data_IF_989749942066
#
_entry.id   IF_989749942066
#
_cell.length_a   1.000
_cell.length_b   1.000
_cell.length_c   1.000
_cell.angle_alpha   90.00
_cell.angle_beta   90.00
_cell.angle_gamma   90.00
#
_symmetry.space_group_name_H-M   'P 1'
#
loop_
_entity.id
_entity.type
_entity.pdbx_description
1 polymer ?
#
# COMPACT_ATOMS: atom_id res chain seq x y z
N UNK A 1 -29.22 72.14 -25.15
CA UNK A 1 -29.38 70.82 -25.87
C UNK A 1 -28.33 70.13 -25.28
N UNK A 2 -28.30 69.55 -24.50
CA UNK A 2 -27.62 68.75 -23.63
C UNK A 2 -26.88 66.93 -23.89
N UNK A 3 -26.33 66.81 -24.41
CA UNK A 3 -25.55 65.73 -24.70
C UNK A 3 -24.83 65.09 -22.96
N UNK A 4 -25.98 63.72 -22.60
CA UNK A 4 -25.29 62.77 -21.21
C UNK A 4 -24.80 61.75 -21.99
N UNK A 5 -23.50 61.32 -21.51
CA UNK A 5 -22.94 60.54 -22.08
C UNK A 5 -22.39 60.00 -20.36
N UNK A 6 -23.49 58.68 -20.75
CA UNK A 6 -23.28 57.59 -19.27
C UNK A 6 -22.08 56.81 -19.24
N UNK A 7 -20.88 57.56 -18.52
CA UNK A 7 -19.87 56.12 -18.50
C UNK A 7 -20.25 55.09 -17.68
N UNK A 8 -20.26 53.60 -18.00
CA UNK A 8 -20.17 52.67 -17.48
C UNK A 8 -18.91 52.04 -16.99
N UNK A 9 -19.02 52.13 -15.79
CA UNK A 9 -17.68 51.47 -15.01
C UNK A 9 -17.74 49.90 -14.62
N UNK A 10 -17.52 48.94 -15.80
CA UNK A 10 -16.87 47.63 -15.24
C UNK A 10 -16.12 47.41 -14.52
N UNK A 11 -16.70 47.33 -12.99
CA UNK A 11 -15.35 46.41 -12.18
C UNK A 11 -14.83 45.19 -12.87
N UNK A 12 -13.95 45.35 -12.53
CA UNK A 12 -12.85 44.05 -13.02
C UNK A 12 -12.94 43.31 -11.43
N UNK A 13 -12.61 42.14 -11.09
CA UNK A 13 -12.82 41.26 -10.16
C UNK A 13 -11.20 41.52 -9.58
N UNK A 14 -10.75 41.66 -8.01
CA UNK A 14 -9.91 41.77 -7.49
C UNK A 14 -8.93 40.54 -7.46
N UNK A 15 -7.69 40.45 -8.53
CA UNK A 15 -6.72 39.37 -8.22
C UNK A 15 -5.36 40.11 -7.53
N UNK A 16 -5.38 40.78 -7.11
CA UNK A 16 -4.46 41.94 -6.65
C UNK A 16 -3.89 40.98 -4.61
N UNK A 17 -5.42 40.80 -4.26
CA UNK A 17 -5.18 40.33 -3.09
C UNK A 17 -4.14 39.15 -2.38
N UNK A 18 -4.23 38.34 -3.70
CA UNK A 18 -3.67 36.54 -3.48
C UNK A 18 -1.88 36.76 -3.72
N UNK A 19 -1.96 38.02 -5.00
CA UNK A 19 -0.15 37.60 -5.36
C UNK A 19 0.34 38.39 -4.22
N UNK A 20 -0.54 39.49 -3.40
CA UNK A 20 0.49 40.37 -2.40
C UNK A 20 0.46 39.75 -1.52
N UNK A 21 -0.72 38.78 -0.74
CA UNK A 21 -0.38 37.90 0.18
C UNK A 21 0.44 36.98 -0.10
N UNK A 22 0.68 36.36 -1.30
CA UNK A 22 1.80 35.54 -1.30
C UNK A 22 3.13 36.31 -1.37
N UNK A 23 3.30 37.29 -1.93
CA UNK A 23 4.37 37.82 -1.99
C UNK A 23 4.86 38.00 -0.61
N UNK A 24 4.29 38.61 0.31
CA UNK A 24 4.79 38.75 2.00
C UNK A 24 4.96 37.77 2.47
N UNK A 25 4.42 36.56 2.02
CA UNK A 25 4.47 34.85 2.78
C UNK A 25 5.76 34.50 2.29
N UNK A 26 6.45 34.64 1.06
CA UNK A 26 7.37 34.24 0.67
C UNK A 26 8.60 35.07 1.17
N UNK A 27 7.92 36.30 1.27
CA UNK A 27 9.44 37.40 1.82
C UNK A 27 9.89 37.18 3.27
N UNK A 28 8.78 36.53 3.78
CA UNK A 28 8.75 36.12 5.49
C UNK A 28 9.33 34.77 5.35
N UNK A 29 9.65 33.80 4.20
CA UNK A 29 9.90 32.57 4.31
C UNK A 29 12.00 32.79 3.85
N UNK A 30 11.98 34.13 3.58
CA UNK A 30 13.84 34.44 3.22
C UNK A 30 14.04 33.96 2.07
N UNK A 31 13.00 33.37 1.25
CA UNK A 31 13.23 32.64 -0.07
C UNK A 31 13.48 33.97 -1.12
N UNK A 32 14.40 34.84 -1.25
CA UNK A 32 14.81 36.03 -2.03
C UNK A 32 16.44 34.86 -2.08
N UNK A 33 16.85 34.60 -3.40
CA UNK A 33 17.63 34.44 -4.55
C UNK A 33 18.05 33.00 -4.99
N UNK A 34 17.79 32.79 -6.15
CA UNK A 34 17.71 31.85 -7.26
C UNK A 34 17.79 30.66 -7.55
N UNK A 35 17.00 29.95 -6.19
CA UNK A 35 16.78 28.67 -5.93
C UNK A 35 15.83 27.89 -6.25
N UNK A 36 15.04 27.16 -6.74
CA UNK A 36 13.83 26.84 -6.90
C UNK A 36 13.10 26.79 -5.83
N UNK A 37 12.21 27.35 -6.00
CA UNK A 37 11.07 27.02 -5.07
C UNK A 37 10.86 26.44 -4.34
N UNK A 38 11.58 25.19 -4.40
CA UNK A 38 11.10 23.65 -4.40
C UNK A 38 12.13 23.34 -3.76
N UNK A 39 13.39 23.60 -4.03
CA UNK A 39 14.33 23.61 -3.08
C UNK A 39 14.86 23.98 -1.85
N UNK A 40 14.10 25.10 -2.17
CA UNK A 40 13.76 25.92 -0.74
C UNK A 40 13.09 24.97 0.02
N UNK A 41 11.97 24.73 -0.57
CA UNK A 41 10.43 24.00 0.59
C UNK A 41 11.41 22.90 1.05
N UNK A 42 12.02 22.03 -0.09
CA UNK A 42 12.54 20.55 0.46
C UNK A 42 13.62 20.60 1.46
N UNK A 43 14.45 21.86 1.87
CA UNK A 43 15.89 22.26 2.38
C UNK A 43 14.70 23.07 3.64
N UNK A 44 13.86 23.64 3.67
CA UNK A 44 12.89 23.86 4.66
C UNK A 44 12.35 22.81 5.97
N UNK A 45 11.86 21.88 4.86
CA UNK A 45 11.24 20.62 5.82
C UNK A 45 11.96 19.54 6.23
N UNK A 46 13.31 19.95 5.43
CA UNK A 46 14.78 18.56 6.28
C UNK A 46 15.12 19.36 7.79
N UNK A 47 15.17 20.64 7.61
CA UNK A 47 15.83 21.21 8.90
C UNK A 47 14.97 21.74 9.98
N UNK A 48 15.26 20.52 11.45
CA UNK A 48 14.27 20.75 12.77
C UNK A 48 15.01 21.75 13.39
N UNK A 49 13.92 22.76 13.05
CA UNK A 49 14.18 24.32 13.85
C UNK A 49 14.05 25.53 13.25
N UNK A 50 13.86 25.75 11.84
CA UNK A 50 13.87 26.74 11.41
C UNK A 50 12.81 27.01 10.70
N UNK A 51 11.55 27.48 11.14
CA UNK A 51 10.64 28.45 9.86
C UNK A 51 9.49 27.81 10.03
N UNK A 52 8.87 26.27 9.72
CA UNK A 52 7.97 25.99 9.77
C UNK A 52 7.64 24.61 10.86
N UNK A 53 7.39 25.70 12.08
CA UNK A 53 7.48 25.63 13.25
C UNK A 53 5.92 24.50 13.93
N UNK A 54 4.91 24.91 12.66
CA UNK A 54 3.38 24.53 12.75
C UNK A 54 3.11 23.45 12.57
N UNK A 55 4.01 22.45 11.49
CA UNK A 55 3.82 21.68 10.98
C UNK A 55 4.03 20.62 11.63
N UNK A 56 3.21 19.53 11.99
CA UNK A 56 3.40 18.12 12.56
C UNK A 56 4.56 17.23 11.87
N UNK A 57 5.04 15.96 12.57
CA UNK A 57 6.44 15.25 11.66
C UNK A 57 5.38 14.72 10.46
N UNK A 58 4.51 13.91 10.77
CA UNK A 58 3.77 13.75 9.25
C UNK A 58 3.19 14.38 8.40
N UNK A 59 2.70 16.08 8.75
CA UNK A 59 2.32 16.99 7.57
C UNK A 59 3.45 17.07 6.84
N UNK A 60 4.70 16.92 7.68
CA UNK A 60 6.07 17.20 7.01
C UNK A 60 6.62 16.40 5.93
N UNK A 61 6.12 15.02 6.61
CA UNK A 61 6.02 13.70 5.58
C UNK A 61 5.34 13.59 4.50
N UNK A 62 4.61 14.08 4.72
CA UNK A 62 3.33 13.65 3.49
C UNK A 62 3.98 15.21 2.74
N UNK A 63 4.31 16.22 2.82
CA UNK A 63 5.05 17.38 1.80
C UNK A 63 5.97 16.60 0.83
N UNK A 64 6.87 16.06 1.97
CA UNK A 64 7.88 15.76 1.29
C UNK A 64 7.16 14.29 0.53
N UNK A 65 6.79 13.74 0.69
CA UNK A 65 6.22 12.76 -0.24
C UNK A 65 5.54 13.55 -1.80
N UNK A 66 4.51 14.22 -1.50
CA UNK A 66 4.09 15.00 -2.26
C UNK A 66 5.36 15.58 -3.18
N UNK A 67 6.02 16.41 -2.70
CA UNK A 67 7.43 16.66 -3.73
C UNK A 67 8.10 15.35 -3.96
N UNK A 68 8.20 14.29 -3.84
CA UNK A 68 8.62 13.41 -4.20
C UNK A 68 8.03 12.33 -5.50
N UNK A 69 6.91 12.46 -5.18
CA UNK A 69 5.55 11.88 -6.10
C UNK A 69 5.99 12.20 -7.53
N UNK A 70 6.45 13.48 -7.75
CA UNK A 70 6.45 14.06 -9.02
C UNK A 70 7.89 13.63 -9.91
N UNK A 71 8.25 13.48 -9.03
CA UNK A 71 9.59 12.34 -9.47
C UNK A 71 9.64 10.84 -10.16
N UNK A 72 8.79 10.67 -9.47
CA UNK A 72 8.43 9.37 -9.63
C UNK A 72 7.92 9.02 -11.07
N UNK A 73 7.74 8.10 -11.91
CA UNK A 73 7.27 7.55 -12.41
C UNK A 73 5.85 6.47 -12.54
N UNK A 74 5.24 6.21 -13.21
CA UNK A 74 4.21 4.86 -13.83
C UNK A 74 4.84 3.79 -13.15
N UNK A 75 6.59 3.27 -13.74
CA UNK A 75 7.48 2.10 -14.11
C UNK A 75 8.03 2.03 -12.40
N UNK A 76 8.10 2.91 -11.58
CA UNK A 76 8.51 2.88 -10.21
C UNK A 76 7.54 2.59 -9.43
N UNK A 77 6.02 2.67 -9.23
CA UNK A 77 5.16 2.85 -8.67
C UNK A 77 4.28 1.17 -9.02
N UNK A 78 4.05 0.80 -10.24
CA UNK A 78 2.98 -0.20 -10.57
C UNK A 78 3.55 -1.54 -9.91
N UNK A 79 2.24 -2.18 -9.56
CA UNK A 79 2.32 -3.44 -9.70
C UNK A 79 2.76 -4.48 -10.58
N UNK A 80 4.00 -5.21 -10.81
CA UNK A 80 4.90 -5.32 -11.97
C UNK A 80 3.49 -6.85 -12.79
N UNK A 81 3.87 -7.03 -13.83
CA UNK A 81 3.13 -8.03 -14.51
C UNK A 81 3.07 -9.14 -13.88
N UNK A 82 4.00 -9.91 -13.66
CA UNK A 82 4.30 -11.39 -12.57
C UNK A 82 3.71 -11.24 -11.75
N UNK A 83 3.27 -10.21 -10.87
CA UNK A 83 2.24 -10.02 -9.42
C UNK A 83 0.84 -9.55 -9.46
N UNK A 84 0.37 -9.79 -11.06
CA UNK A 84 -0.72 -9.10 -11.31
C UNK A 84 -2.09 -10.07 -11.16
N UNK A 85 -2.92 -9.87 -10.49
CA UNK A 85 -3.63 -11.03 -10.14
C UNK A 85 -5.00 -10.76 -11.40
N UNK A 86 -5.48 -11.13 -12.28
CA UNK A 86 -6.35 -10.90 -13.74
C UNK A 86 -7.09 -12.31 -13.90
N UNK A 87 -8.40 -12.21 -14.44
CA UNK A 87 -9.23 -12.89 -14.81
C UNK A 87 -9.24 -12.91 -16.30
N UNK A 88 -9.62 -14.18 -16.95
CA UNK A 88 -9.96 -14.50 -18.30
C UNK A 88 -11.01 -14.02 -18.55
N UNK A 89 -11.86 -13.46 -19.32
CA UNK A 89 -13.06 -13.18 -19.74
C UNK A 89 -13.95 -14.75 -20.21
N UNK A 90 -13.22 -15.94 -20.43
CA UNK A 90 -13.73 -17.03 -20.62
C UNK A 90 -13.71 -17.59 -19.01
N UNK A 91 -13.36 -17.12 -18.37
CA UNK A 91 -13.63 -17.84 -16.84
C UNK A 91 -14.88 -17.69 -16.32
N UNK A 92 -15.94 -18.58 -15.77
CA UNK A 92 -17.00 -18.78 -15.23
C UNK A 92 -17.04 -17.77 -14.06
N UNK A 93 -18.36 -17.43 -13.98
CA UNK A 93 -18.51 -16.97 -12.75
C UNK A 93 -18.63 -17.61 -11.53
N UNK A 94 -18.45 -19.02 -11.69
CA UNK A 94 -17.90 -19.60 -10.03
C UNK A 94 -16.66 -19.51 -9.74
N UNK A 95 -15.69 -19.12 -11.01
CA UNK A 95 -14.21 -18.66 -10.91
C UNK A 95 -13.56 -17.56 -10.62
N UNK A 96 -14.50 -16.68 -10.93
CA UNK A 96 -14.49 -15.19 -10.45
C UNK A 96 -14.93 -15.46 -9.34
N UNK A 97 -16.07 -15.62 -9.08
CA UNK A 97 -15.89 -15.89 -7.24
C UNK A 97 -15.20 -16.02 -6.38
N UNK A 98 -14.72 -17.87 -6.44
CA UNK A 98 -13.39 -17.83 -5.74
C UNK A 98 -11.99 -16.72 -6.47
N UNK A 99 -11.95 -16.53 -7.47
CA UNK A 99 -10.76 -15.72 -7.63
C UNK A 99 -11.02 -14.20 -6.42
N UNK A 100 -12.49 -13.43 -6.30
CA UNK A 100 -12.55 -12.36 -5.55
C UNK A 100 -12.34 -12.73 -4.04
N UNK A 101 -12.24 -14.24 -3.63
CA UNK A 101 -12.94 -14.21 -2.31
C UNK A 101 -11.25 -14.56 -2.00
N UNK A 102 -10.31 -15.14 -2.86
CA UNK A 102 -8.69 -15.39 -2.48
C UNK A 102 -7.45 -14.00 -2.47
N UNK A 103 -8.44 -13.46 -4.00
CA UNK A 103 -7.05 -12.07 -4.08
C UNK A 103 -7.63 -10.83 -3.08
N UNK A 104 -8.85 -10.60 -2.79
CA UNK A 104 -8.68 -9.94 -1.18
C UNK A 104 -8.68 -8.01 -2.40
N UNK A 105 -9.27 -8.56 -3.44
CA UNK A 105 -9.18 -7.26 -4.41
C UNK A 105 -10.49 -6.90 -4.62
N UNK A 106 -11.17 -5.63 -5.05
CA UNK A 106 -12.20 -5.12 -5.44
C UNK A 106 -12.66 -4.78 -6.83
N UNK A 107 -11.12 -4.83 -7.53
CA UNK A 107 -11.03 -4.41 -8.83
C UNK A 107 -10.16 -5.58 -9.91
N UNK A 108 -10.54 -6.45 -10.37
CA UNK A 108 -9.53 -7.13 -11.38
C UNK A 108 -9.41 -6.64 -12.99
N UNK A 109 -8.18 -6.86 -13.49
CA UNK A 109 -8.40 -6.67 -14.89
C UNK A 109 -8.76 -7.98 -15.64
N UNK A 110 -9.30 -7.70 -16.73
CA UNK A 110 -9.94 -8.91 -17.73
C UNK A 110 -9.27 -9.01 -18.90
N UNK A 111 -8.56 -10.03 -19.13
CA UNK A 111 -8.05 -10.32 -20.39
C UNK A 111 -8.64 -11.27 -21.47
N UNK A 112 -8.50 -11.39 -22.22
CA UNK A 112 -8.57 -12.75 -23.38
C UNK A 112 -7.54 -13.72 -23.81
N UNK A 113 -7.26 -13.47 -24.31
CA UNK A 113 -6.30 -15.10 -24.67
C UNK A 113 -4.87 -14.69 -23.57
N UNK A 114 -4.49 -13.60 -23.48
CA UNK A 114 -3.64 -13.79 -22.63
C UNK A 114 -3.67 -11.99 -21.47
N UNK A 115 -2.69 -11.34 -20.80
CA UNK A 115 -2.51 -10.09 -20.25
C UNK A 115 -2.32 -8.83 -21.22
N UNK A 116 -1.93 -9.19 -22.46
CA UNK A 116 -1.56 -8.32 -23.42
C UNK A 116 -2.71 -8.06 -24.44
N UNK A 117 -3.94 -8.98 -24.37
CA UNK A 117 -5.47 -8.91 -24.36
C UNK A 117 -5.65 -7.99 -23.73
N UNK A 118 -6.08 -7.16 -23.01
CA UNK A 118 -6.85 -6.72 -21.97
C UNK A 118 -8.21 -6.14 -22.12
N UNK A 119 -8.97 -6.28 -22.19
CA UNK A 119 -10.90 -6.63 -22.23
C UNK A 119 -11.22 -5.58 -21.19
N UNK A 120 -10.78 -5.14 -19.91
CA UNK A 120 -11.80 -3.99 -19.21
C UNK A 120 -11.21 -4.58 -17.89
N UNK A 121 -11.87 -4.04 -17.20
CA UNK A 121 -12.32 -4.42 -15.79
C UNK A 121 -13.11 -5.19 -15.15
N UNK A 122 -13.10 -6.10 -14.17
CA UNK A 122 -14.35 -6.05 -13.70
C UNK A 122 -14.51 -6.16 -11.94
N UNK A 123 -15.76 -5.21 -11.50
CA UNK A 123 -15.91 -4.89 -9.93
C UNK A 123 -16.57 -5.81 -9.21
N UNK A 124 -16.24 -6.05 -8.03
CA UNK A 124 -16.91 -7.05 -7.19
C UNK A 124 -18.19 -6.65 -7.05
N UNK A 125 -18.84 -5.14 -6.58
CA UNK A 125 -19.90 -4.61 -6.67
C UNK A 125 -21.08 -4.62 -8.20
N UNK A 126 -20.43 -5.07 -9.18
CA UNK A 126 -20.97 -5.17 -10.75
C UNK A 126 -21.51 -6.54 -10.70
N UNK A 127 -20.57 -7.32 -10.37
CA UNK A 127 -20.65 -8.62 -9.68
C UNK A 127 -21.71 -9.16 -9.33
N UNK A 128 -21.68 -8.29 -7.90
CA UNK A 128 -22.64 -8.95 -6.68
C UNK A 128 -24.25 -8.26 -7.17
N UNK A 129 -24.31 -7.16 -7.79
CA UNK A 129 -25.43 -6.59 -8.66
C UNK A 129 -25.96 -7.45 -9.75
N UNK A 130 -25.11 -8.00 -10.45
CA UNK A 130 -25.35 -8.78 -11.64
C UNK A 130 -25.97 -10.53 -10.80
N UNK A 131 -25.52 -10.51 -9.81
CA UNK A 131 -26.17 -12.26 -8.98
C UNK A 131 -27.40 -11.15 -8.64
N UNK A 132 -27.39 -10.53 -7.69
CA UNK A 132 -28.89 -10.40 -7.25
C UNK A 132 -30.07 -9.94 -7.93
N UNK A 133 -29.60 -9.08 -9.08
CA UNK A 133 -30.71 -8.87 -10.15
C UNK A 133 -31.34 -10.72 -10.90
N UNK A 134 -30.34 -11.20 -10.85
CA UNK A 134 -30.72 -12.91 -11.57
C UNK A 134 -31.50 -13.91 -9.96
N UNK A 135 -31.04 -13.62 -8.56
CA UNK A 135 -31.66 -13.78 -7.79
C UNK A 135 -32.97 -14.00 -7.48
N UNK A 136 -33.93 -15.60 -7.58
CA UNK A 136 -35.45 -15.27 -7.63
C UNK A 136 -36.03 -15.52 -6.49
N UNK A 137 -36.85 -15.08 -6.26
CA UNK A 137 -37.26 -15.09 -4.78
C UNK A 137 -37.60 -16.60 -4.66
N UNK A 138 -37.64 -17.10 -3.36
CA UNK A 138 -37.47 -18.65 -3.12
C UNK A 138 -38.68 -19.29 -3.74
N UNK A 139 -38.80 -20.49 -4.44
CA UNK A 139 -39.88 -20.92 -4.68
C UNK A 139 -40.99 -22.06 -3.26
N UNK A 140 -41.90 -21.34 -3.38
CA UNK A 140 -42.74 -22.60 -1.96
C UNK A 140 -42.81 -23.54 -3.03
N UNK A 141 -41.91 -25.02 -2.00
CA UNK A 141 -42.61 -26.12 -2.87
C UNK A 141 -43.61 -26.64 -1.58
N UNK A 142 -45.03 -26.93 -2.54
CA UNK A 142 -45.96 -27.57 -1.94
C UNK A 142 -45.53 -28.63 -0.63
N UNK A 143 -46.11 -28.13 0.57
CA UNK A 143 -45.98 -29.12 1.83
C UNK A 143 -44.80 -28.60 3.04
N UNK A 144 -43.86 -27.16 2.38
CA UNK A 144 -42.59 -26.97 3.32
C UNK A 144 -43.22 -25.70 4.01
N UNK A 145 -42.34 -25.23 5.25
CA UNK A 145 -42.58 -24.58 5.85
C UNK A 145 -42.26 -22.70 5.03
N UNK A 146 -42.56 -21.57 5.04
CA UNK A 146 -42.52 -20.85 4.33
C UNK A 146 -41.36 -20.46 4.18
N UNK A 147 -40.72 -20.47 3.23
CA UNK A 147 -39.17 -20.29 2.88
C UNK A 147 -38.65 -19.02 3.60
N UNK A 148 -37.26 -18.39 3.42
CA UNK A 148 -36.94 -17.64 4.52
C UNK A 148 -37.25 -16.58 3.06
N UNK A 149 -37.10 -15.56 3.65
CA UNK A 149 -37.65 -14.40 3.01
C UNK A 149 -36.38 -14.06 2.66
N UNK A 150 -36.12 -13.97 1.58
CA UNK A 150 -34.95 -13.39 0.70
C UNK A 150 -34.33 -14.28 -0.83
N UNK A 151 -33.72 -13.60 -1.69
CA UNK A 151 -33.04 -13.91 -2.37
C UNK A 151 -32.14 -15.76 -2.84
N UNK A 152 -32.65 -16.41 -3.54
CA UNK A 152 -32.45 -17.60 -3.66
C UNK A 152 -31.41 -17.38 -4.74
N UNK A 153 -30.30 -17.83 -3.93
CA UNK A 153 -28.27 -17.93 -4.84
C UNK A 153 -28.70 -19.16 -6.27
N UNK A 154 -29.30 -20.36 -5.42
CA UNK A 154 -29.68 -21.36 -6.26
C UNK A 154 -29.89 -21.60 -7.76
N UNK A 155 -30.74 -20.12 -8.33
CA UNK A 155 -30.84 -20.08 -9.66
C UNK A 155 -29.95 -19.29 -10.59
N UNK A 156 -28.93 -19.17 -9.90
CA UNK A 156 -27.77 -18.74 -10.86
C UNK A 156 -26.81 -19.24 -10.92
N UNK A 157 -26.90 -19.05 -12.46
CA UNK A 157 -26.11 -20.07 -13.55
C UNK A 157 -24.72 -19.49 -13.21
N UNK A 158 -24.17 -20.24 -12.22
CA UNK A 158 -22.37 -19.72 -12.02
C UNK A 158 -21.63 -20.32 -13.21
N UNK A 159 -21.94 -21.35 -14.51
CA UNK A 159 -20.99 -22.02 -15.32
C UNK A 159 -21.24 -20.52 -16.49
N UNK A 160 -21.93 -19.49 -16.58
CA UNK A 160 -21.84 -19.30 -17.33
C UNK A 160 -20.48 -17.78 -17.30
N UNK A 161 -19.82 -17.78 -18.77
CA UNK A 161 -18.49 -17.25 -18.46
C UNK A 161 -18.55 -15.28 -18.63
N UNK A 162 -17.86 -15.12 -18.41
CA UNK A 162 -17.21 -13.55 -17.56
C UNK A 162 -18.10 -12.71 -18.75
N UNK A 163 -17.43 -13.07 -20.26
CA UNK A 163 -17.69 -12.31 -21.32
C UNK A 163 -19.44 -12.45 -21.93
N UNK A 164 -20.04 -13.66 -21.37
CA UNK A 164 -21.82 -13.67 -21.56
C UNK A 164 -22.23 -12.66 -20.66
N UNK A 165 -21.50 -12.88 -19.46
CA UNK A 165 -22.36 -11.82 -18.54
C UNK A 165 -22.23 -10.07 -18.98
N UNK A 166 -21.68 -9.89 -19.95
CA UNK A 166 -21.15 -8.16 -19.86
C UNK A 166 -21.23 -7.39 -19.14
N UNK A 167 -20.47 -7.69 -18.09
CA UNK A 167 -20.83 -6.55 -16.88
C UNK A 167 -18.67 -6.09 -16.41
N UNK A 168 -18.46 -5.94 -17.60
CA UNK A 168 -16.95 -5.40 -17.73
C UNK A 168 -17.18 -4.02 -17.71
N UNK A 169 -16.48 -2.91 -17.02
CA UNK A 169 -15.71 -1.68 -17.03
C UNK A 169 -15.01 -1.38 -17.71
N UNK A 170 -14.55 -0.30 -18.49
CA UNK A 170 -13.69 0.34 -19.47
C UNK A 170 -12.61 0.33 -18.30
N UNK A 171 -11.54 0.28 -18.64
CA UNK A 171 -9.78 0.38 -17.96
C UNK A 171 -9.31 1.75 -18.56
N UNK A 172 -8.19 1.94 -17.58
CA UNK A 172 -7.39 3.19 -18.23
C UNK A 172 -6.07 2.94 -18.56
N UNK A 173 -5.49 3.33 -19.46
CA UNK A 173 -4.69 2.98 -20.22
C UNK A 173 -3.07 3.62 -20.34
N UNK A 174 -1.81 3.28 -19.47
CA UNK A 174 -1.04 4.31 -19.50
C UNK A 174 0.59 3.66 -19.88
N UNK A 175 1.27 4.81 -20.48
CA UNK A 175 2.27 4.22 -20.64
C UNK A 175 3.55 4.44 -18.96
N UNK A 176 4.50 3.50 -18.93
CA UNK A 176 5.29 3.30 -17.77
C UNK A 176 6.28 4.46 -17.57
N UNK A 177 6.37 5.46 -18.71
CA UNK A 177 7.06 6.54 -18.78
C UNK A 177 6.33 7.79 -18.10
N UNK A 178 5.01 7.76 -18.19
CA UNK A 178 3.94 9.06 -17.35
C UNK A 178 4.68 8.91 -15.85
N UNK A 179 4.93 10.56 -15.65
CA UNK A 179 4.92 10.97 -14.41
C UNK A 179 3.41 10.47 -13.22
N UNK A 180 3.89 9.87 -12.34
CA UNK A 180 2.72 8.99 -11.45
C UNK A 180 1.83 10.57 -10.79
N UNK A 181 2.28 11.41 -10.48
CA UNK A 181 1.25 12.71 -10.43
C UNK A 181 0.15 12.81 -11.21
N UNK A 182 0.81 12.93 -12.67
CA UNK A 182 -0.28 13.15 -14.36
C UNK A 182 -0.93 12.41 -13.77
N UNK A 183 -1.01 10.51 -13.23
CA UNK A 183 -1.93 9.74 -13.76
C UNK A 183 -2.68 9.59 -12.40
N UNK A 184 -1.99 10.14 -10.93
CA UNK A 184 -3.08 10.55 -10.04
C UNK A 184 -4.00 11.62 -10.73
N UNK A 185 -3.95 12.80 -11.25
CA UNK A 185 -4.73 14.03 -11.72
C UNK A 185 -5.87 13.69 -12.51
N UNK A 186 -5.42 12.33 -13.51
CA UNK A 186 -6.01 11.58 -14.40
C UNK A 186 -6.86 11.04 -13.81
N UNK A 187 -6.73 10.10 -13.04
CA UNK A 187 -7.08 9.24 -12.14
C UNK A 187 -8.96 9.46 -11.56
N UNK A 188 -8.10 11.23 -10.98
CA UNK A 188 -9.08 11.74 -9.94
C UNK A 188 -10.44 12.37 -11.17
N UNK A 189 -9.95 12.47 -12.28
CA UNK A 189 -10.35 13.01 -13.48
C UNK A 189 -11.58 12.85 -14.17
N UNK A 190 -10.95 11.15 -14.28
CA UNK A 190 -11.85 10.35 -15.34
C UNK A 190 -12.68 9.41 -14.01
N UNK A 191 -12.45 9.78 -12.53
CA UNK A 191 -12.96 8.70 -11.79
C UNK A 191 -12.77 7.21 -11.95
N UNK A 192 -11.45 6.90 -12.24
CA UNK A 192 -11.09 5.60 -12.26
C UNK A 192 -9.76 5.31 -11.24
N UNK A 193 -10.23 3.87 -10.79
CA UNK A 193 -9.40 3.71 -9.41
C UNK A 193 -8.38 2.62 -10.19
N UNK A 194 -8.18 2.31 -11.62
CA UNK A 194 -6.89 1.03 -11.41
C UNK A 194 -6.74 1.53 -13.05
N UNK A 195 -5.40 1.39 -13.35
CA UNK A 195 -4.98 1.72 -15.28
C UNK A 195 -3.80 0.47 -14.80
N UNK A 196 -3.78 0.20 -16.29
CA UNK A 196 -2.95 -0.78 -17.01
C UNK A 196 -1.81 0.15 -17.43
N UNK A 197 -0.59 -0.30 -17.87
CA UNK A 197 0.50 0.09 -17.76
C UNK A 197 0.55 -0.87 -18.75
N UNK A 198 1.36 -0.19 -20.27
CA UNK A 198 1.24 -0.68 -21.77
C UNK A 198 2.93 -0.24 -21.88
N UNK A 199 3.45 -1.30 -22.29
CA UNK A 199 4.71 -0.73 -23.06
C UNK A 199 4.31 -0.42 -24.47
N UNK A 200 5.58 0.18 -25.32
CA UNK A 200 5.85 0.59 -26.30
C UNK A 200 5.25 -0.56 -27.63
N UNK A 201 5.49 -1.76 -27.55
CA UNK A 201 4.86 -2.80 -28.10
C UNK A 201 3.56 -3.40 -28.20
N UNK A 202 2.89 -2.79 -27.01
CA UNK A 202 1.51 -3.18 -26.55
C UNK A 202 0.93 -4.32 -25.94
N UNK A 203 2.65 -4.90 -25.34
CA UNK A 203 2.14 -5.49 -24.05
C UNK A 203 2.06 -4.80 -22.86
N UNK A 204 0.91 -5.62 -21.93
CA UNK A 204 0.86 -4.69 -20.44
C UNK A 204 1.72 -5.22 -19.30
N UNK A 205 2.82 -4.46 -18.97
CA UNK A 205 3.60 -4.45 -18.00
C UNK A 205 3.59 -4.69 -16.67
N UNK A 206 2.54 -3.79 -16.42
CA UNK A 206 1.72 -4.00 -14.60
C UNK A 206 0.49 -3.48 -14.77
N UNK A 207 -0.08 -3.29 -13.67
CA UNK A 207 -1.08 -2.56 -13.20
C UNK A 207 -1.03 -1.18 -12.06
N UNK A 208 -1.20 -0.28 -11.88
CA UNK A 208 -1.23 0.39 -10.91
C UNK A 208 -2.52 0.97 -10.53
N UNK A 209 -3.06 0.80 -9.06
CA UNK A 209 -4.17 1.54 -8.33
C UNK A 209 -3.98 2.84 -8.19
N UNK A 210 -5.61 3.38 -7.90
CA UNK A 210 -4.88 5.14 -7.04
C UNK A 210 -4.60 4.82 -5.72
N UNK A 211 -4.96 3.94 -5.25
CA UNK A 211 -4.59 3.61 -3.77
C UNK A 211 -2.95 3.42 -3.73
N UNK A 212 -2.44 2.69 -4.46
CA UNK A 212 -0.76 2.78 -4.24
C UNK A 212 -0.47 4.72 -4.55
N UNK A 213 -0.98 4.95 -5.49
CA UNK A 213 -0.44 6.50 -5.75
C UNK A 213 -0.71 7.40 -4.23
N UNK A 214 -1.97 7.23 -3.50
CA UNK A 214 -2.28 7.96 -2.44
C UNK A 214 -1.49 7.52 -1.37
N UNK A 215 -1.23 6.18 -0.83
CA UNK A 215 -0.05 5.56 -0.49
C UNK A 215 1.22 6.07 -0.23
N UNK A 216 1.49 6.42 -1.20
CA UNK A 216 2.94 7.26 -1.34
C UNK A 216 3.20 9.22 -0.93
N UNK A 217 1.69 9.49 -1.07
CA UNK A 217 1.65 10.46 -0.56
C UNK A 217 1.27 10.81 0.79
N UNK A 218 1.01 9.62 1.33
CA UNK A 218 -0.28 9.63 2.55
C UNK A 218 1.11 8.99 3.88
N UNK A 219 1.73 7.87 3.09
CA UNK A 219 3.04 7.20 4.04
C UNK A 219 2.17 6.18 5.05
N UNK A 220 2.92 5.43 5.00
CA UNK A 220 2.55 4.53 6.53
C UNK A 220 1.58 5.71 7.20
N UNK A 221 0.08 5.54 7.86
CA UNK A 221 -0.18 6.31 8.51
C UNK A 221 0.37 5.56 10.14
N UNK A 222 1.18 6.50 10.34
CA UNK A 222 1.75 5.81 11.95
C UNK A 222 0.72 6.14 12.85
N UNK A 223 -0.22 5.80 13.55
CA UNK A 223 -1.54 6.82 15.11
C UNK A 223 0.14 7.02 15.41
N UNK A 224 -0.74 8.45 15.83
CA UNK A 224 0.17 9.35 16.67
C UNK A 224 -0.04 8.39 18.70
N UNK A 225 -1.01 7.64 18.28
CA UNK A 225 -0.97 6.69 19.30
C UNK A 225 -0.48 5.29 19.68
N UNK A 226 -0.05 5.34 18.59
CA UNK A 226 1.38 4.28 18.49
C UNK A 226 2.57 4.59 19.00
N UNK A 227 3.10 5.62 19.31
CA UNK A 227 4.05 6.02 19.91
C UNK A 227 4.62 5.74 21.21
N UNK A 228 2.90 6.12 21.97
CA UNK A 228 3.19 5.83 23.00
C UNK A 228 2.49 4.47 24.19
N UNK A 229 2.05 3.75 23.61
CA UNK A 229 1.43 2.86 24.18
C UNK A 229 1.67 1.44 24.11
N UNK A 230 2.75 0.87 23.06
CA UNK A 230 2.78 -0.24 22.85
C UNK A 230 4.41 -0.78 23.23
N UNK A 231 5.37 -0.67 24.11
CA UNK A 231 6.30 -1.21 23.94
C UNK A 231 7.08 -1.89 22.79
N UNK A 232 8.32 -1.45 21.87
CA UNK A 232 8.69 -1.29 20.54
C UNK A 232 8.95 -3.18 20.49
N UNK A 233 9.23 -3.36 22.09
CA UNK A 233 9.47 -5.18 22.49
C UNK A 233 8.60 -5.92 23.46
N UNK A 234 8.05 -6.77 23.37
CA UNK A 234 7.04 -7.11 24.17
C UNK A 234 7.32 -8.47 24.77
N UNK A 235 7.07 -8.60 25.55
CA UNK A 235 7.23 -10.25 26.23
C UNK A 235 6.03 -10.72 25.75
N UNK A 236 6.18 -12.11 24.85
CA UNK A 236 5.34 -12.99 24.79
C UNK A 236 5.28 -14.45 24.81
N UNK A 237 5.71 -15.21 26.12
CA UNK A 237 5.84 -15.89 26.81
C UNK A 237 7.18 -16.36 27.31
N UNK A 238 7.54 -17.51 28.05
CA UNK A 238 8.83 -17.67 28.53
C UNK A 238 9.64 -17.60 27.28
N UNK A 239 10.56 -17.07 27.27
CA UNK A 239 12.14 -17.07 26.43
C UNK A 239 11.35 -16.20 24.65
N UNK A 240 10.13 -15.47 24.92
CA UNK A 240 9.75 -15.08 23.56
C UNK A 240 9.40 -14.13 23.97
N UNK A 241 9.68 -13.05 22.78
CA UNK A 241 8.90 -11.77 22.65
C UNK A 241 8.54 -11.39 20.83
N UNK A 242 7.64 -10.41 21.08
CA UNK A 242 7.42 -9.85 19.56
C UNK A 242 7.59 -8.23 19.39
N UNK A 243 8.38 -8.45 18.51
CA UNK A 243 8.90 -6.93 18.40
C UNK A 243 8.64 -6.14 17.24
N UNK A 244 8.29 -4.71 17.07
CA UNK A 244 8.23 -4.26 15.44
C UNK A 244 9.46 -4.21 14.74
N UNK A 245 10.10 -4.37 13.94
CA UNK A 245 10.82 -4.36 13.67
C UNK A 245 11.33 -3.29 12.99
N UNK A 246 11.20 -2.35 13.10
CA UNK A 246 11.87 -0.75 13.42
C UNK A 246 12.59 -0.30 15.26
N UNK A 247 11.84 -1.33 16.16
CA UNK A 247 12.77 -1.40 17.16
C UNK A 247 14.33 -1.81 16.99
N UNK A 248 15.02 -0.87 17.99
CA UNK A 248 16.57 -0.78 17.81
C UNK A 248 17.65 -1.66 18.52
N UNK A 249 18.80 -2.07 17.90
CA UNK A 249 19.31 -3.49 18.96
C UNK A 249 19.53 -3.06 20.26
N UNK A 250 19.61 -1.44 20.76
CA UNK A 250 19.27 -1.14 22.19
C UNK A 250 18.67 -1.49 22.61
N UNK A 251 16.99 -1.42 22.37
CA UNK A 251 16.14 -1.33 22.84
C UNK A 251 15.64 -2.87 22.90
N UNK A 252 16.17 -3.98 22.22
CA UNK A 252 16.57 -5.05 22.51
C UNK A 252 17.10 -5.40 23.73
N UNK A 253 18.52 -5.05 23.33
CA UNK A 253 19.29 -5.31 25.09
C UNK A 253 18.70 -4.96 25.51
N UNK A 254 18.03 -3.44 26.36
CA UNK A 254 17.14 -3.21 27.29
C UNK A 254 15.90 -4.27 27.62
N UNK A 255 14.84 -4.65 26.30
CA UNK A 255 13.90 -5.42 26.88
C UNK A 255 14.21 -7.03 27.23
N UNK A 256 15.20 -7.54 26.43
CA UNK A 256 15.77 -9.10 26.60
C UNK A 256 17.14 -9.40 27.69
N UNK A 257 17.79 -8.27 27.85
CA UNK A 257 19.34 -8.48 28.17
C UNK A 257 20.30 -9.14 27.26
N UNK A 258 19.85 -9.65 26.09
CA UNK A 258 20.64 -9.56 25.06
C UNK A 258 21.36 -8.55 24.17
N UNK A 259 22.71 -9.21 24.56
CA UNK A 259 23.58 -7.39 23.71
C UNK A 259 23.98 -8.41 22.27
N UNK A 260 23.76 -7.80 21.40
CA UNK A 260 23.49 -7.86 19.58
C UNK A 260 24.70 -7.30 18.93
N UNK A 261 25.28 -6.29 19.96
CA UNK A 261 26.19 -5.03 19.27
C UNK A 261 27.67 -5.92 18.91
N UNK A 262 28.15 -6.83 19.71
CA UNK A 262 29.44 -7.62 19.50
C UNK A 262 29.46 -8.13 18.17
N UNK A 263 27.79 -8.60 17.59
CA UNK A 263 27.66 -9.34 16.01
C UNK A 263 28.71 -8.60 15.28
N UNK A 264 28.98 -9.26 14.22
CA UNK A 264 29.90 -8.87 13.00
C UNK A 264 28.83 -8.31 11.81
N UNK A 265 27.41 -8.99 12.34
CA UNK A 265 26.30 -8.08 11.23
C UNK A 265 25.38 -7.05 12.12
N UNK A 266 26.12 -6.62 13.45
CA UNK A 266 25.10 -5.69 13.74
C UNK A 266 25.92 -4.94 13.68
N UNK A 267 27.32 -4.64 13.11
CA UNK A 267 28.02 -3.14 12.61
C UNK A 267 27.22 -2.81 11.60
N UNK A 268 26.97 -3.06 11.18
CA UNK A 268 26.12 -2.25 10.03
C UNK A 268 24.39 -1.83 9.92
N UNK A 269 23.94 -2.21 11.01
CA UNK A 269 22.54 -2.10 11.09
C UNK A 269 22.30 -1.27 12.17
N UNK A 270 21.16 -0.67 12.42
CA UNK A 270 20.45 -0.01 13.47
C UNK A 270 19.17 -0.82 14.22
N UNK A 271 18.75 -1.45 13.29
CA UNK A 271 17.72 -2.05 13.97
C UNK A 271 17.30 -3.75 13.40
N UNK A 272 15.92 -4.31 14.13
CA UNK A 272 15.55 -5.33 14.11
C UNK A 272 15.29 -5.99 12.68
N UNK A 273 14.61 -4.97 12.06
CA UNK A 273 14.07 -5.42 10.41
C UNK A 273 15.67 -5.12 9.24
N UNK A 274 16.64 -4.60 9.85
CA UNK A 274 17.94 -4.04 9.00
C UNK A 274 18.59 -5.64 9.17
N UNK A 275 18.95 -5.97 10.19
CA UNK A 275 19.51 -7.16 11.31
C UNK A 275 18.69 -8.48 10.37
N UNK A 276 17.43 -8.30 9.96
CA UNK A 276 16.80 -10.16 9.60
C UNK A 276 16.94 -9.97 7.84
N UNK A 277 16.67 -8.57 7.39
CA UNK A 277 17.17 -8.40 6.01
C UNK A 277 18.55 -8.57 5.69
N UNK A 278 19.41 -8.75 6.73
CA UNK A 278 21.19 -8.77 6.33
C UNK A 278 21.49 -10.53 6.68
N UNK A 279 21.12 -10.69 7.44
CA UNK A 279 21.00 -12.04 7.96
C UNK A 279 20.27 -13.25 6.80
N UNK A 280 18.81 -12.46 6.46
CA UNK A 280 18.22 -13.52 5.11
C UNK A 280 18.90 -13.47 3.65
N UNK A 281 19.96 -12.28 3.53
CA UNK A 281 20.17 -11.95 2.37
C UNK A 281 19.20 -11.23 1.19
N UNK A 282 17.74 -11.02 2.06
CA UNK A 282 16.63 -10.36 1.13
C UNK A 282 15.32 -10.32 1.46
N UNK A 283 14.29 -9.59 1.66
CA UNK A 283 13.23 -9.41 2.71
C UNK A 283 12.68 -11.01 2.73
N UNK A 284 12.70 -11.34 3.71
CA UNK A 284 11.73 -12.39 4.52
C UNK A 284 10.35 -12.54 4.25
N UNK A 285 9.87 -13.50 3.97
CA UNK A 285 8.16 -13.57 4.08
C UNK A 285 7.47 -14.30 5.20
N UNK A 286 6.07 -13.71 5.35
CA UNK A 286 5.81 -14.43 6.57
C UNK A 286 5.72 -15.61 6.59
N UNK A 287 6.03 -15.86 8.09
CA UNK A 287 6.21 -17.44 8.67
C UNK A 287 7.56 -17.61 8.49
N UNK A 288 8.98 -17.12 7.50
CA UNK A 288 10.19 -17.81 7.42
C UNK A 288 10.49 -17.31 9.02
N UNK A 289 11.59 -18.52 9.61
CA UNK A 289 12.36 -18.78 10.78
C UNK A 289 13.78 -18.12 9.93
N UNK A 290 14.37 -17.29 10.68
CA UNK A 290 15.60 -17.04 10.28
C UNK A 290 16.89 -17.02 12.20
N UNK A 291 17.47 -17.48 11.78
CA UNK A 291 18.72 -17.62 12.37
C UNK A 291 19.47 -16.95 12.88
N UNK A 292 19.63 -16.07 13.65
CA UNK A 292 20.30 -15.28 14.63
C UNK A 292 21.71 -15.27 15.49
N UNK A 293 21.92 -14.43 15.47
CA UNK A 293 23.48 -14.64 16.64
C UNK A 293 23.19 -15.01 18.14
N UNK A 294 23.79 -15.04 19.37
CA UNK A 294 23.35 -15.71 20.65
C UNK A 294 21.78 -16.49 20.56
N UNK A 295 22.06 -17.48 19.76
CA UNK A 295 21.21 -19.00 19.93
C UNK A 295 19.60 -18.04 20.01
N UNK A 296 19.67 -16.77 18.99
CA UNK A 296 18.19 -16.39 18.34
C UNK A 296 17.78 -16.97 17.39
N UNK A 297 16.66 -17.00 17.53
CA UNK A 297 15.74 -17.47 16.06
C UNK A 297 14.68 -16.77 16.08
N UNK A 298 14.57 -15.28 14.98
CA UNK A 298 13.29 -14.44 14.37
C UNK A 298 12.46 -15.60 13.51
N UNK A 299 11.49 -15.54 13.89
CA UNK A 299 9.71 -15.54 13.26
C UNK A 299 9.47 -14.66 12.25
N UNK A 300 9.03 -14.08 11.14
CA UNK A 300 8.59 -13.34 10.16
C UNK A 300 7.11 -13.52 10.65
N UNK A 301 6.82 -12.60 12.02
CA UNK A 301 4.86 -12.47 11.59
C UNK A 301 4.28 -11.73 10.70
N UNK A 302 5.29 -10.05 10.38
CA UNK A 302 4.22 -9.53 9.17
C UNK A 302 5.34 -9.22 8.55
N UNK A 303 5.20 -9.05 7.13
CA UNK A 303 6.58 -8.30 6.12
C UNK A 303 5.37 -8.02 4.94
N UNK A 304 5.81 -6.88 4.26
CA UNK A 304 5.71 -6.75 2.90
C UNK A 304 6.89 -6.76 1.83
N UNK A 305 6.80 -6.81 0.11
CA UNK A 305 7.78 -6.74 -0.54
C UNK A 305 8.92 -6.07 -0.59
N UNK A 306 8.94 -5.15 0.76
CA UNK A 306 10.01 -3.92 0.84
C UNK A 306 10.81 -4.32 2.34
N UNK A 307 10.05 -4.58 3.16
CA UNK A 307 10.68 -4.57 4.72
C UNK A 307 9.62 -5.72 5.26
N UNK A 308 10.57 -6.20 6.96
CA UNK A 308 9.80 -6.71 7.23
C UNK A 308 8.88 -5.67 8.69
N UNK A 309 7.26 -5.75 8.84
CA UNK A 309 7.20 -5.39 9.80
C UNK A 309 6.92 -5.57 11.09
N UNK A 310 7.07 -7.14 11.26
CA UNK A 310 7.00 -7.32 13.05
C UNK A 310 7.83 -8.86 12.79
N UNK A 311 8.27 -9.13 14.25
CA UNK A 311 8.99 -10.48 14.26
C UNK A 311 8.70 -10.93 15.90
N UNK A 312 8.38 -12.20 16.01
CA UNK A 312 8.54 -12.77 16.99
C UNK A 312 10.22 -13.38 17.29
N UNK A 313 10.60 -13.23 18.36
CA UNK A 313 12.01 -13.46 18.97
C UNK A 313 11.98 -14.65 20.23
N UNK A 314 12.82 -16.17 19.82
CA UNK A 314 13.00 -16.68 20.18
C UNK A 314 14.12 -16.84 20.62
N UNK A 315 14.54 -16.88 22.10
CA UNK A 315 15.62 -17.55 22.71
C UNK A 315 15.54 -19.21 23.23
N UNK A 316 16.75 -19.36 22.04
CA UNK A 316 17.39 -21.34 22.79
C UNK A 316 17.72 -21.10 23.89
N UNK A 317 17.24 -21.97 24.67
CA UNK A 317 17.96 -21.89 25.53
C UNK A 317 19.03 -23.22 25.93
N UNK A 318 19.88 -23.14 26.02
CA UNK A 318 21.06 -24.26 25.80
C UNK A 318 20.39 -25.42 26.37
N UNK A 319 19.99 -25.93 25.38
CA UNK A 319 19.95 -27.36 25.42
C UNK A 319 20.94 -28.25 26.65
N UNK A 320 20.85 -28.62 27.58
CA UNK A 320 21.93 -29.32 28.58
C UNK A 320 22.11 -30.53 27.39
N UNK A 321 23.45 -30.37 26.74
CA UNK A 321 23.74 -32.26 25.84
C UNK A 321 23.42 -33.05 26.73
N UNK A 322 22.75 -34.04 26.93
CA UNK A 322 22.50 -35.00 28.05
C UNK A 322 23.54 -35.58 26.76
N UNK A 323 24.54 -36.43 27.08
CA UNK A 323 25.55 -37.27 26.25
C UNK A 323 24.13 -38.69 26.51
N UNK A 324 24.71 -39.41 25.42
CA UNK A 324 24.58 -40.81 25.46
C UNK A 324 25.04 -41.69 26.35
N UNK A 325 23.90 -42.31 27.47
CA UNK A 325 24.65 -43.11 28.42
C UNK A 325 25.19 -44.05 27.55
N UNK A 326 26.36 -44.82 27.75
CA UNK A 326 27.12 -45.82 26.73
C UNK A 326 26.36 -47.14 27.38
N UNK A 327 25.35 -48.04 26.55
CA UNK A 327 25.38 -49.02 27.27
C UNK A 327 26.26 -50.46 28.10
N UNK A 328 26.04 -50.20 29.19
CA UNK A 328 26.58 -51.44 30.26
C UNK A 328 26.94 -52.40 29.21
N UNK A 329 27.83 -53.04 29.40
CA UNK A 329 28.90 -54.55 28.95
C UNK A 329 27.88 -55.30 29.97
N UNK A 330 27.74 -56.73 30.03
CA UNK A 330 27.39 -57.34 30.52
C UNK A 330 27.11 -58.84 29.80
#
# INVERSE_FOLDING_TARGET
>A
MSDDTRSSSSSEPTGRGLAHWLGHFLDRLGLRQGGSIREDITEALAQDGGGVTDLSPQERAMLSNVLSLRERRVADVMVPRADVIAVSSEATLGDLLALFRTAGHSRLPVYGESLDDPRGMIHIRDFLDFIAARAKPGRKLRGEAEPPAGPSLGAIDLSMTLAQAKILRPVLYVPPSMPAVDLLVRMQATRTHIALVIDEYGGTDGLISIEDLVEIVVGDIEDEHDLDEAPAIAPAGENRFIADARATLDELKQATGIDLSSAEVAEEVDTLGGLIVTLAGRVPVRGELIKGPEDLEFEVLDADPRRVKRLRIHRRDAIATEAPAAPDAA
#
